data_IF_175613101920
#
_entry.id   IF_175613101920
#
_cell.length_a   1.000
_cell.length_b   1.000
_cell.length_c   1.000
_cell.angle_alpha   90.00
_cell.angle_beta   90.00
_cell.angle_gamma   90.00
#
_symmetry.space_group_name_H-M   'P 1'
#
loop_
_entity.id
_entity.type
_entity.pdbx_description
1 polymer ?
#
# COMPACT_ATOMS: atom_id res chain seq x y z
N UNK A 1 -1.78 43.36 49.22
CA UNK A 1 -1.21 43.75 48.12
C UNK A 1 -0.96 42.08 47.10
N UNK A 2 -1.25 42.60 45.64
CA UNK A 2 -1.22 41.56 44.65
C UNK A 2 -0.18 40.67 44.92
N UNK A 3 -0.29 39.30 44.80
CA UNK A 3 0.80 38.69 45.01
C UNK A 3 1.32 38.52 44.07
N UNK A 4 2.71 38.90 43.61
CA UNK A 4 3.17 38.88 41.93
C UNK A 4 3.79 37.34 42.13
N UNK A 5 3.50 36.73 41.17
CA UNK A 5 4.20 35.51 40.73
C UNK A 5 5.70 35.67 40.18
N UNK A 6 6.66 35.81 40.72
CA UNK A 6 7.80 36.05 40.65
C UNK A 6 8.85 34.79 40.02
N UNK A 7 8.95 34.81 38.65
CA UNK A 7 9.49 33.41 38.00
C UNK A 7 11.13 34.04 37.77
N UNK A 8 12.14 33.25 38.76
CA UNK A 8 13.45 33.24 38.83
C UNK A 8 14.41 32.24 37.83
N UNK A 9 15.78 32.45 37.34
CA UNK A 9 16.37 31.86 36.88
C UNK A 9 17.37 30.93 37.76
N UNK A 10 18.07 30.20 37.56
CA UNK A 10 18.88 29.33 38.05
C UNK A 10 19.74 29.65 39.15
N UNK A 11 20.19 31.32 39.02
CA UNK A 11 20.76 31.65 39.73
C UNK A 11 20.42 32.69 40.40
N UNK A 12 18.93 32.66 40.42
CA UNK A 12 17.98 33.09 41.75
C UNK A 12 17.83 34.84 41.08
N UNK A 13 18.20 35.33 39.65
CA UNK A 13 17.74 36.58 39.27
C UNK A 13 16.46 36.39 38.85
N UNK A 14 15.24 37.67 38.77
CA UNK A 14 14.02 37.45 38.10
C UNK A 14 14.14 37.76 36.43
N UNK A 15 13.56 36.12 36.18
CA UNK A 15 13.40 36.67 34.60
C UNK A 15 12.68 37.45 34.18
N UNK A 16 12.78 38.03 32.70
CA UNK A 16 12.24 39.22 32.24
C UNK A 16 10.45 38.49 31.70
N UNK A 17 9.51 38.76 32.62
CA UNK A 17 7.98 38.59 32.02
C UNK A 17 7.57 39.65 31.52
N UNK A 18 7.27 40.02 30.33
CA UNK A 18 7.23 40.91 29.29
C UNK A 18 4.93 40.50 29.49
N UNK A 19 4.13 41.31 29.73
CA UNK A 19 3.14 40.90 29.59
C UNK A 19 3.07 39.56 30.50
N UNK A 20 1.93 39.00 29.90
CA UNK A 20 1.19 37.10 30.00
C UNK A 20 2.30 36.38 29.96
N UNK A 21 3.43 36.23 28.80
CA UNK A 21 4.31 35.86 28.82
C UNK A 21 5.86 35.98 29.23
N UNK A 22 6.35 34.71 29.24
CA UNK A 22 7.85 34.36 29.63
C UNK A 22 8.66 34.93 28.35
N UNK A 23 9.50 35.72 28.90
CA UNK A 23 10.26 36.22 27.84
C UNK A 23 11.71 35.26 27.72
N UNK A 24 11.76 34.55 26.90
CA UNK A 24 13.00 33.80 26.63
C UNK A 24 14.17 34.71 25.99
N UNK A 25 14.89 35.26 26.53
CA UNK A 25 16.10 36.28 26.21
C UNK A 25 16.89 35.70 25.80
N UNK A 26 16.83 34.37 24.85
CA UNK A 26 17.76 33.78 24.96
C UNK A 26 17.14 33.20 23.14
N UNK A 27 17.87 32.75 22.34
CA UNK A 27 17.93 31.73 21.07
C UNK A 27 17.20 30.62 21.55
N UNK A 28 16.12 30.38 21.40
CA UNK A 28 15.70 28.90 21.99
C UNK A 28 16.26 27.86 20.24
N UNK A 29 17.31 27.19 20.41
CA UNK A 29 17.49 25.89 20.17
C UNK A 29 16.69 25.01 19.71
N UNK A 30 16.32 23.87 18.72
CA UNK A 30 15.85 22.47 18.93
C UNK A 30 16.43 21.57 19.77
N UNK A 31 17.36 22.10 21.08
CA UNK A 31 18.10 21.28 21.90
C UNK A 31 17.14 21.84 23.11
N UNK A 32 16.68 22.78 23.28
CA UNK A 32 16.01 23.30 24.42
C UNK A 32 14.49 23.40 24.42
N UNK A 33 13.97 22.20 23.15
CA UNK A 33 12.88 22.53 22.93
C UNK A 33 12.68 20.92 23.23
N UNK A 34 12.14 20.20 23.99
CA UNK A 34 11.41 18.68 24.35
C UNK A 34 9.97 19.09 24.34
N UNK A 35 9.39 18.50 23.44
CA UNK A 35 7.93 18.47 23.51
C UNK A 35 7.80 16.77 23.46
N UNK A 36 7.30 16.23 24.25
CA UNK A 36 6.86 14.99 24.71
C UNK A 36 6.03 14.11 23.55
N UNK A 37 5.18 13.09 24.30
CA UNK A 37 4.21 12.25 23.22
C UNK A 37 3.23 13.80 22.54
N UNK A 38 3.48 13.67 21.34
CA UNK A 38 2.45 14.70 20.31
C UNK A 38 1.36 14.04 20.20
N UNK A 39 0.02 14.55 20.27
CA UNK A 39 -1.60 13.92 20.26
C UNK A 39 -2.08 14.96 18.92
N UNK A 40 -2.24 14.34 17.72
CA UNK A 40 -2.90 15.23 16.92
C UNK A 40 -4.50 14.74 16.73
N UNK A 41 -5.53 15.57 17.08
CA UNK A 41 -6.32 15.47 17.21
C UNK A 41 -6.94 15.87 16.03
N UNK A 42 -7.78 15.17 15.20
CA UNK A 42 -9.13 15.70 14.21
C UNK A 42 -9.85 16.77 15.24
N UNK A 43 -10.70 17.59 14.61
CA UNK A 43 -11.50 18.83 15.74
C UNK A 43 -12.25 18.37 16.09
N UNK A 44 -12.84 16.40 15.73
CA UNK A 44 -14.30 16.21 15.77
C UNK A 44 -14.30 14.74 15.86
N UNK A 45 -13.40 13.91 15.92
CA UNK A 45 -13.69 12.56 16.13
C UNK A 45 -12.80 11.78 17.56
N UNK A 46 -12.70 10.72 18.04
CA UNK A 46 -12.20 9.71 18.28
C UNK A 46 -11.15 9.18 17.47
N UNK A 47 -11.23 9.46 16.10
CA UNK A 47 -9.92 9.23 15.26
C UNK A 47 -8.10 10.06 15.84
N UNK A 48 -8.09 9.44 15.99
CA UNK A 48 -6.38 9.38 16.76
C UNK A 48 -5.43 9.38 14.77
N UNK A 49 -5.09 10.61 14.80
CA UNK A 49 -4.51 10.27 13.47
C UNK A 49 -2.68 9.96 14.12
N UNK A 50 -2.78 8.89 13.94
CA UNK A 50 -1.09 7.37 14.46
C UNK A 50 -0.09 8.46 13.71
N UNK A 51 0.41 8.40 14.29
CA UNK A 51 2.04 9.27 13.79
C UNK A 51 3.53 8.22 14.27
N UNK A 52 3.82 7.84 12.98
CA UNK A 52 5.03 6.53 12.60
C UNK A 52 5.96 6.88 13.50
N UNK A 53 7.26 6.04 13.55
CA UNK A 53 8.44 6.51 14.72
C UNK A 53 9.22 7.59 13.88
N UNK A 54 8.71 7.83 12.65
CA UNK A 54 9.74 9.05 11.68
C UNK A 54 9.05 10.72 12.09
N UNK A 55 7.90 10.77 12.65
CA UNK A 55 7.11 11.81 13.34
C UNK A 55 6.21 12.35 11.87
N UNK A 56 5.48 11.09 11.25
CA UNK A 56 4.72 11.22 10.07
C UNK A 56 3.69 10.96 10.02
N UNK A 57 2.49 11.43 9.50
CA UNK A 57 1.05 11.00 9.90
C UNK A 57 1.40 9.58 9.33
N UNK A 58 0.53 8.28 9.64
CA UNK A 58 0.36 7.08 9.48
C UNK A 58 -0.48 7.27 8.22
N UNK A 59 -0.16 7.11 6.64
CA UNK A 59 -0.59 6.86 5.78
C UNK A 59 -1.44 5.50 5.81
N UNK A 60 -2.95 5.59 5.56
CA UNK A 60 -4.06 4.74 5.19
C UNK A 60 -3.55 4.15 3.80
N UNK A 61 -3.47 2.55 4.59
CA UNK A 61 -3.58 1.44 3.12
C UNK A 61 -4.50 1.69 1.59
N UNK A 62 -3.88 1.78 0.92
CA UNK A 62 -4.12 2.58 -0.32
C UNK A 62 -5.12 1.64 -1.29
N UNK A 63 -6.35 1.84 -0.76
CA UNK A 63 -7.67 0.90 -1.14
C UNK A 63 -7.07 1.18 -3.02
N UNK A 64 -7.11 -0.22 -3.37
CA UNK A 64 -7.37 -0.21 -4.67
C UNK A 64 -8.28 0.99 -5.87
N UNK A 65 -8.13 1.82 -7.02
CA UNK A 65 -8.70 2.71 -7.41
C UNK A 65 -9.28 2.60 -9.00
N UNK A 66 -8.34 1.48 -9.30
CA UNK A 66 -8.79 1.02 -10.74
C UNK A 66 -8.74 -0.16 -10.97
N UNK A 67 -9.31 -0.55 -12.17
CA UNK A 67 -9.82 -2.10 -12.40
C UNK A 67 -9.79 -2.26 -13.92
N UNK A 68 -9.10 -3.23 -14.66
CA UNK A 68 -8.41 -3.63 -15.87
C UNK A 68 -9.19 -5.17 -16.07
N UNK A 69 -9.56 -4.97 -17.12
CA UNK A 69 -10.17 -6.44 -17.77
C UNK A 69 -10.09 -6.60 -19.37
N UNK A 70 -9.21 -7.45 -19.10
CA UNK A 70 -8.89 -7.98 -20.58
C UNK A 70 -8.84 -9.60 -21.10
N UNK A 71 -8.18 -10.10 -21.79
CA UNK A 71 -8.06 -11.56 -22.35
C UNK A 71 -6.99 -11.82 -23.04
N UNK A 72 -6.15 -12.63 -22.66
CA UNK A 72 -5.11 -13.58 -23.20
C UNK A 72 -5.43 -14.81 -24.11
N UNK A 73 -4.61 -15.23 -24.73
CA UNK A 73 -4.80 -16.45 -24.96
C UNK A 73 -3.21 -17.12 -25.97
N UNK A 74 -3.26 -18.55 -25.72
CA UNK A 74 -2.16 -19.40 -26.07
C UNK A 74 -2.71 -19.58 -27.75
N UNK A 75 -1.76 -19.21 -28.69
CA UNK A 75 -1.74 -19.64 -29.98
C UNK A 75 -1.49 -20.92 -30.16
N UNK A 76 -0.09 -21.04 -29.75
CA UNK A 76 -0.03 -22.83 -29.73
C UNK A 76 0.03 -23.65 -28.05
N UNK A 77 -0.08 -24.73 -28.33
CA UNK A 77 -0.32 -25.32 -26.57
C UNK A 77 1.24 -25.82 -26.50
N UNK A 78 1.40 -25.87 -24.98
CA UNK A 78 2.81 -25.96 -24.32
C UNK A 78 3.76 -24.37 -25.02
N UNK A 79 3.58 -23.53 -25.34
CA UNK A 79 3.96 -22.43 -25.62
C UNK A 79 3.37 -21.01 -24.50
N UNK A 80 3.95 -21.55 -22.89
CA UNK A 80 3.49 -19.82 -22.48
C UNK A 80 4.13 -18.42 -22.90
N UNK A 81 2.18 -18.08 -22.60
CA UNK A 81 1.72 -16.40 -22.85
C UNK A 81 2.12 -15.47 -21.32
N UNK A 82 2.82 -14.87 -21.81
CA UNK A 82 2.87 -13.49 -20.32
C UNK A 82 1.51 -12.76 -20.28
N UNK A 83 1.31 -12.31 -19.47
CA UNK A 83 -0.19 -10.96 -19.14
C UNK A 83 0.81 -9.68 -19.41
N UNK A 84 0.55 -9.09 -19.88
CA UNK A 84 0.76 -7.36 -20.12
C UNK A 84 1.41 -6.84 -18.88
N UNK A 85 2.10 -6.18 -18.63
CA UNK A 85 3.30 -5.61 -17.33
C UNK A 85 1.52 -4.33 -17.07
N UNK A 86 0.94 -4.43 -15.64
CA UNK A 86 0.52 -3.39 -15.41
C UNK A 86 0.74 -3.94 -14.05
N UNK A 87 0.88 -2.74 -13.27
CA UNK A 87 0.64 -2.37 -11.37
C UNK A 87 -0.39 -2.81 -11.33
N UNK A 88 -0.46 -3.80 -10.22
CA UNK A 88 -1.76 -4.19 -9.70
C UNK A 88 -1.81 -4.58 -8.27
N UNK A 89 -2.65 -4.62 -7.67
CA UNK A 89 -2.04 -5.58 -5.73
C UNK A 89 -3.28 -6.64 -6.17
N UNK A 90 -4.01 -7.32 -7.57
CA UNK A 90 -4.07 -8.51 -6.85
C UNK A 90 -4.39 -8.63 -9.12
N UNK A 91 -4.64 -10.08 -9.22
CA UNK A 91 -5.02 -10.46 -10.57
C UNK A 91 -6.08 -11.79 -10.06
N UNK A 92 -6.90 -11.85 -10.75
CA UNK A 92 -8.21 -12.89 -11.04
C UNK A 92 -8.09 -13.35 -12.54
N UNK A 93 -7.79 -14.87 -12.43
CA UNK A 93 -7.94 -15.38 -13.28
C UNK A 93 -8.49 -16.22 -13.88
N UNK A 94 -9.32 -16.13 -15.26
CA UNK A 94 -10.79 -17.12 -15.27
C UNK A 94 -10.79 -17.78 -16.17
N UNK A 95 -10.53 -19.69 -16.43
CA UNK A 95 -10.37 -19.81 -18.20
C UNK A 95 -11.53 -19.93 -19.05
N UNK A 96 -11.42 -19.23 -20.08
CA UNK A 96 -12.70 -19.59 -21.11
C UNK A 96 -13.54 -20.36 -21.03
N UNK A 97 -14.79 -19.86 -20.74
CA UNK A 97 -16.07 -21.19 -20.99
C UNK A 97 -15.89 -22.03 -22.50
N UNK A 98 -14.96 -21.45 -23.40
CA UNK A 98 -15.26 -22.08 -24.49
C UNK A 98 -13.54 -22.85 -24.55
N UNK A 99 -13.09 -23.15 -23.50
CA UNK A 99 -11.64 -23.95 -23.84
C UNK A 99 -11.96 -25.59 -23.67
N UNK A 100 -11.73 -25.92 -24.45
CA UNK A 100 -11.83 -27.89 -24.08
C UNK A 100 -10.62 -28.78 -23.59
N UNK A 101 -9.85 -27.93 -23.00
CA UNK A 101 -8.46 -28.09 -22.17
C UNK A 101 -8.53 -27.81 -20.81
N UNK A 102 -7.15 -27.77 -20.64
CA UNK A 102 -7.10 -27.11 -19.09
C UNK A 102 -5.46 -26.29 -19.36
N UNK A 103 -6.30 -24.94 -18.60
CA UNK A 103 -5.28 -23.70 -18.99
C UNK A 103 -4.59 -24.01 -17.66
N UNK A 104 -3.05 -23.93 -17.68
CA UNK A 104 -2.21 -23.78 -16.71
C UNK A 104 -1.43 -22.35 -16.17
N UNK A 105 -1.92 -21.79 -14.74
CA UNK A 105 -1.06 -20.75 -14.48
C UNK A 105 -0.08 -20.80 -13.80
N UNK A 106 0.81 -19.87 -14.09
CA UNK A 106 2.45 -20.08 -13.10
C UNK A 106 3.10 -18.73 -13.48
N UNK A 107 4.48 -18.99 -12.95
CA UNK A 107 5.78 -18.39 -13.75
C UNK A 107 5.92 -18.30 -14.95
N UNK A 108 7.60 -17.76 -14.97
CA UNK A 108 7.94 -18.18 -16.08
C UNK A 108 8.36 -19.15 -16.95
N UNK A 109 8.23 -20.21 -15.47
CA UNK A 109 8.74 -21.62 -15.82
C UNK A 109 7.30 -22.13 -15.90
N UNK A 110 6.42 -21.96 -16.20
CA UNK A 110 4.81 -22.59 -16.24
C UNK A 110 4.66 -23.50 -17.66
N UNK A 111 3.93 -24.72 -17.31
CA UNK A 111 3.66 -25.98 -18.41
C UNK A 111 2.57 -27.17 -17.58
N UNK A 112 2.38 -27.83 -18.56
CA UNK A 112 1.53 -28.90 -18.02
C UNK A 112 1.91 -29.78 -17.10
N UNK A 113 3.10 -29.87 -16.31
CA UNK A 113 3.88 -30.87 -15.23
C UNK A 113 3.86 -29.80 -14.23
N UNK A 114 3.91 -28.09 -13.55
CA UNK A 114 3.87 -27.59 -12.99
C UNK A 114 3.15 -26.40 -12.61
N UNK A 115 2.08 -25.98 -13.64
CA UNK A 115 1.21 -25.14 -13.70
C UNK A 115 -0.05 -25.76 -12.34
N UNK A 116 -0.92 -24.26 -12.27
CA UNK A 116 -1.91 -24.36 -11.39
C UNK A 116 -2.89 -24.63 -13.16
N UNK A 117 -3.95 -26.07 -12.25
CA UNK A 117 -4.45 -26.38 -13.71
C UNK A 117 -6.31 -25.20 -13.69
N UNK A 118 -6.52 -24.82 -14.32
CA UNK A 118 -8.17 -24.45 -14.36
C UNK A 118 -8.51 -25.10 -15.87
N UNK A 119 -9.66 -25.53 -15.71
CA UNK A 119 -11.09 -26.04 -16.32
C UNK A 119 -11.65 -25.28 -16.94
N UNK A 120 -12.15 -25.34 -17.81
CA UNK A 120 -12.99 -24.63 -18.50
C UNK A 120 -14.48 -23.76 -17.52
N UNK A 121 -13.82 -22.63 -17.44
CA UNK A 121 -15.38 -21.92 -16.12
C UNK A 121 -14.29 -21.68 -15.12
N UNK A 122 -13.06 -22.56 -14.66
CA UNK A 122 -12.50 -22.37 -13.03
C UNK A 122 -11.57 -21.11 -12.98
N UNK A 123 -11.50 -20.44 -11.90
CA UNK A 123 -10.80 -19.32 -11.63
C UNK A 123 -10.00 -19.31 -10.03
N UNK A 124 -8.94 -18.69 -10.49
CA UNK A 124 -7.70 -18.29 -9.06
C UNK A 124 -7.77 -16.84 -9.06
N UNK A 125 -7.42 -16.25 -7.93
CA UNK A 125 -7.01 -14.90 -7.65
C UNK A 125 -5.67 -15.14 -6.96
N UNK A 126 -4.88 -14.05 -7.31
CA UNK A 126 -3.22 -14.08 -7.20
C UNK A 126 -2.95 -12.61 -6.62
N UNK A 127 -2.77 -12.66 -5.44
CA UNK A 127 -1.76 -11.01 -5.39
C UNK A 127 -0.39 -11.07 -5.47
N UNK A 128 0.10 -10.04 -6.33
CA UNK A 128 0.87 -9.60 -6.93
C UNK A 128 1.29 -8.60 -7.08
N UNK A 129 2.33 -7.31 -6.94
CA UNK A 129 2.67 -6.13 -7.49
C UNK A 129 2.41 -5.99 -9.16
N UNK A 130 2.66 -6.91 -10.10
CA UNK A 130 2.22 -6.52 -11.45
C UNK A 130 1.58 -7.71 -12.26
N UNK A 131 0.48 -7.76 -13.49
CA UNK A 131 0.47 -9.08 -13.83
C UNK A 131 1.70 -9.50 -14.57
N UNK A 132 2.98 -9.24 -14.99
CA UNK A 132 3.66 -9.73 -16.17
C UNK A 132 4.43 -10.76 -15.67
N UNK A 133 4.85 -10.64 -13.90
CA UNK A 133 4.97 -12.11 -13.42
C UNK A 133 4.06 -13.40 -13.76
N UNK A 134 2.57 -12.92 -14.04
CA UNK A 134 2.29 -14.49 -14.47
C UNK A 134 1.95 -14.68 -15.99
N UNK A 135 2.41 -16.04 -16.12
CA UNK A 135 2.07 -16.75 -17.25
C UNK A 135 0.97 -17.44 -17.41
N UNK A 136 0.07 -17.82 -18.18
CA UNK A 136 -0.46 -18.98 -18.77
C UNK A 136 0.22 -19.79 -20.17
N UNK A 137 -0.36 -21.51 -20.03
CA UNK A 137 -0.12 -21.78 -21.06
C UNK A 137 -1.14 -22.87 -20.87
N UNK A 138 -1.62 -23.77 -22.39
CA UNK A 138 -2.48 -24.46 -22.44
C UNK A 138 -2.32 -25.76 -22.75
N UNK A 139 -3.29 -26.98 -22.88
CA UNK A 139 -2.97 -27.90 -23.61
C UNK A 139 -3.83 -28.22 -24.96
N UNK A 140 -4.42 -27.17 -25.21
CA UNK A 140 -5.01 -27.56 -26.68
C UNK A 140 -4.34 -25.50 -27.74
N UNK A 141 -4.91 -25.52 -28.48
CA UNK A 141 -4.21 -24.44 -29.17
C UNK A 141 -5.21 -23.42 -29.05
N UNK A 142 -5.20 -22.26 -29.78
CA UNK A 142 -5.85 -21.36 -29.35
C UNK A 142 -6.93 -21.53 -28.06
N UNK A 143 -6.40 -21.74 -26.60
CA UNK A 143 -7.16 -21.62 -25.73
C UNK A 143 -6.71 -20.10 -25.17
N UNK A 144 -7.36 -19.72 -24.10
CA UNK A 144 -7.61 -18.21 -23.01
C UNK A 144 -7.86 -17.92 -21.97
N UNK A 145 -7.26 -17.11 -21.17
CA UNK A 145 -8.10 -16.67 -20.57
C UNK A 145 -9.07 -14.79 -19.89
N UNK A 146 -9.67 -14.91 -19.29
CA UNK A 146 -10.11 -13.46 -18.93
C UNK A 146 -9.25 -13.28 -17.47
N UNK A 147 -9.29 -12.04 -17.49
CA UNK A 147 -8.67 -11.75 -16.13
C UNK A 147 -9.16 -10.20 -15.77
N UNK A 148 -9.00 -9.89 -14.18
CA UNK A 148 -9.60 -8.73 -13.47
C UNK A 148 -7.94 -8.34 -13.32
N UNK A 149 -7.59 -7.28 -13.13
CA UNK A 149 -6.46 -6.77 -11.87
C UNK A 149 -7.38 -5.64 -11.65
N UNK A 150 -6.90 -5.48 -10.23
CA UNK A 150 -6.88 -4.69 -9.41
C UNK A 150 -5.53 -3.77 -8.81
N UNK A 151 -5.89 -2.41 -8.90
CA UNK A 151 -4.98 -1.20 -8.81
C UNK A 151 -4.94 -0.43 -8.08
#
# INVERSE_FOLDING_TARGET
MPNEVVIKDVDGNKTAIVGDRLKVDANLTVQDIEIGAVEIKDHDGEDRAEVNSNNSLKTIEEVPTTLVMAQTSTVTAGTRVQLGTNTCQSVTIKALVGNTGIMYIGDVTVDSTNGFELSSGDSISLAVNNSDVVYIDSSVNAEGVSFILVN
#
